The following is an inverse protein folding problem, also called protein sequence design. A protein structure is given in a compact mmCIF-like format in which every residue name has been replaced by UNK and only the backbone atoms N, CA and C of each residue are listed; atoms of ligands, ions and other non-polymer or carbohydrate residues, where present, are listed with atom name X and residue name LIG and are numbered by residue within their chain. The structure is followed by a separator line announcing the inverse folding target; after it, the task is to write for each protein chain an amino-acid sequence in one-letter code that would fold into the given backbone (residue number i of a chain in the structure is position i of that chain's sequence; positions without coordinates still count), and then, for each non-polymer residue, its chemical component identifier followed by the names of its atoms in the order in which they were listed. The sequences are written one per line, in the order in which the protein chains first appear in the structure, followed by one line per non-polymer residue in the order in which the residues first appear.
data_IF_399799161902
#
_entry.id   IF_399799161902
#
_cell.length_a   1.000
_cell.length_b   1.000
_cell.length_c   1.000
_cell.angle_alpha   90.00
_cell.angle_beta   90.00
_cell.angle_gamma   90.00
#
_symmetry.space_group_name_H-M   'P 1'
#
loop_
_entity.id
_entity.type
_entity.pdbx_description
1 polymer ?
#
# COMPACT_ATOMS: atom_id res chain seq x y z
N UNK A 1 -30.19 -33.70 -12.86
CA UNK A 1 -30.01 -32.28 -13.03
C UNK A 1 -28.75 -32.49 -13.87
N UNK A 2 -27.52 -32.63 -15.18
CA UNK A 2 -26.72 -32.79 -15.30
C UNK A 2 -26.34 -31.69 -15.67
N UNK A 3 -25.11 -31.17 -14.61
CA UNK A 3 -24.66 -29.66 -14.69
C UNK A 3 -23.64 -30.19 -16.35
N UNK A 4 -24.09 -29.16 -17.24
CA UNK A 4 -22.81 -29.52 -18.58
C UNK A 4 -21.11 -28.87 -18.20
N UNK A 5 -20.49 -29.56 -18.27
CA UNK A 5 -18.80 -28.67 -17.56
C UNK A 5 -18.47 -27.29 -18.21
N UNK A 6 -19.01 -26.46 -16.97
CA UNK A 6 -18.42 -25.11 -17.44
C UNK A 6 -17.54 -25.43 -18.23
N UNK A 7 -17.23 -24.54 -19.90
CA UNK A 7 -16.00 -24.51 -20.11
C UNK A 7 -14.62 -23.32 -19.62
N UNK A 8 -14.08 -24.37 -19.55
CA UNK A 8 -12.52 -23.51 -19.57
C UNK A 8 -11.90 -22.29 -19.61
N UNK A 9 -12.90 -21.92 -21.01
CA UNK A 9 -13.13 -20.56 -21.52
C UNK A 9 -13.60 -19.60 -20.42
N UNK A 10 -14.40 -19.47 -19.65
CA UNK A 10 -15.22 -18.65 -18.60
C UNK A 10 -14.23 -18.81 -17.43
N UNK A 11 -13.12 -19.57 -17.00
CA UNK A 11 -12.24 -19.10 -16.24
C UNK A 11 -11.15 -18.30 -16.75
N UNK A 12 -10.49 -18.55 -17.78
CA UNK A 12 -9.55 -17.94 -18.83
C UNK A 12 -10.31 -16.33 -19.27
N UNK A 13 -11.56 -15.91 -19.37
CA UNK A 13 -12.15 -15.24 -19.15
C UNK A 13 -12.17 -14.11 -18.09
N UNK A 14 -12.56 -15.10 -17.04
CA UNK A 14 -12.06 -14.35 -15.90
C UNK A 14 -11.51 -13.75 -15.47
N UNK A 15 -9.83 -14.58 -15.96
CA UNK A 15 -8.33 -13.95 -15.79
C UNK A 15 -8.69 -12.91 -17.15
N UNK A 16 -8.97 -13.38 -18.14
CA UNK A 16 -9.13 -12.21 -18.76
C UNK A 16 -9.81 -10.66 -18.70
N UNK A 17 -10.80 -10.57 -18.15
CA UNK A 17 -11.73 -9.66 -17.24
C UNK A 17 -10.33 -8.97 -16.24
N UNK A 18 -10.15 -9.94 -15.10
CA UNK A 18 -8.98 -9.59 -14.35
C UNK A 18 -7.75 -8.83 -15.21
N UNK A 19 -7.46 -9.27 -16.31
CA UNK A 19 -6.22 -8.51 -17.14
C UNK A 19 -6.73 -7.20 -17.39
N UNK A 20 -7.99 -7.40 -18.51
CA UNK A 20 -8.27 -6.09 -18.60
C UNK A 20 -8.53 -4.78 -17.90
N UNK A 21 -8.98 -5.47 -16.68
CA UNK A 21 -9.43 -4.44 -15.80
C UNK A 21 -7.93 -3.65 -15.48
N UNK A 22 -7.12 -4.65 -15.11
CA UNK A 22 -5.73 -4.45 -14.86
C UNK A 22 -4.68 -3.29 -16.22
N UNK A 23 -5.57 -3.83 -17.55
CA UNK A 23 -5.29 -2.85 -18.97
C UNK A 23 -5.56 -1.39 -18.74
N UNK A 24 -6.48 -1.61 -18.12
CA UNK A 24 -7.48 -0.19 -18.23
C UNK A 24 -6.81 0.54 -17.45
N UNK A 25 -6.76 -0.03 -16.47
CA UNK A 25 -5.43 0.57 -15.07
C UNK A 25 -4.76 1.07 -15.66
N UNK A 26 -3.42 0.81 -16.81
CA UNK A 26 -2.45 1.19 -17.20
C UNK A 26 -2.98 2.15 -17.97
N UNK A 27 -3.85 2.40 -18.86
CA UNK A 27 -3.90 3.13 -20.10
C UNK A 27 -4.26 5.17 -19.54
N UNK A 28 -4.41 4.85 -18.04
CA UNK A 28 -4.68 6.52 -17.22
C UNK A 28 -3.00 6.74 -16.56
N UNK A 29 -2.33 7.00 -17.81
CA UNK A 29 -1.19 7.61 -17.40
C UNK A 29 -1.99 9.32 -18.09
N UNK A 30 -2.03 10.09 -16.97
CA UNK A 30 -2.11 11.29 -17.28
C UNK A 30 -1.10 12.03 -18.31
N UNK A 31 -1.23 12.18 -19.36
CA UNK A 31 -0.06 12.79 -20.35
C UNK A 31 0.01 13.76 -19.62
N UNK A 32 0.83 14.79 -18.68
CA UNK A 32 0.99 15.98 -18.58
C UNK A 32 1.91 16.37 -19.52
N UNK A 33 1.21 17.17 -20.94
CA UNK A 33 1.42 18.34 -21.80
C UNK A 33 2.52 18.92 -20.66
N UNK A 34 3.84 19.31 -20.61
CA UNK A 34 4.85 20.13 -20.40
C UNK A 34 4.25 21.62 -21.01
N UNK A 35 3.37 22.68 -20.04
CA UNK A 35 3.09 24.04 -20.48
C UNK A 35 4.40 24.73 -20.24
N UNK A 36 5.22 25.17 -21.23
CA UNK A 36 6.38 26.03 -20.88
C UNK A 36 5.94 27.49 -20.08
N UNK A 37 6.12 27.44 -18.65
CA UNK A 37 5.69 28.72 -18.21
C UNK A 37 7.42 29.58 -18.82
N UNK A 38 7.17 30.78 -19.63
CA UNK A 38 8.12 31.91 -19.58
C UNK A 38 8.18 32.62 -18.31
N UNK A 39 8.85 32.50 -17.07
CA UNK A 39 8.79 33.63 -15.92
C UNK A 39 9.65 34.74 -16.72
N UNK A 40 8.54 35.79 -16.76
CA UNK A 40 8.56 37.14 -16.62
C UNK A 40 9.00 37.86 -15.15
N UNK A 41 9.67 38.38 -15.07
CA UNK A 41 10.29 38.80 -13.84
C UNK A 41 9.39 40.74 -13.54
N UNK A 42 8.88 41.05 -12.37
CA UNK A 42 8.41 42.39 -11.91
C UNK A 42 8.47 41.96 -10.57
N UNK A 43 8.80 43.62 -9.71
CA UNK A 43 8.05 44.22 -9.23
C UNK A 43 8.81 43.72 -7.72
N UNK A 44 9.22 44.73 -6.80
CA UNK A 44 10.09 45.00 -5.61
C UNK A 44 8.76 45.16 -4.94
N UNK A 45 8.18 44.65 -3.64
CA UNK A 45 7.60 45.40 -2.13
C UNK A 45 8.17 44.93 -1.23
N UNK A 46 8.08 45.82 -0.17
CA UNK A 46 8.69 45.77 1.19
C UNK A 46 8.02 45.16 2.25
N UNK A 47 8.91 44.58 3.40
CA UNK A 47 8.41 43.87 4.41
C UNK A 47 7.21 44.41 5.31
N UNK A 48 6.29 43.62 5.42
CA UNK A 48 5.68 43.70 6.60
C UNK A 48 5.66 42.36 7.79
N UNK A 49 6.15 42.94 9.09
CA UNK A 49 5.84 41.60 10.24
C UNK A 49 5.40 40.28 10.02
N UNK A 50 5.61 39.69 10.72
CA UNK A 50 5.02 38.19 10.87
C UNK A 50 4.38 38.13 11.98
N UNK A 51 3.09 37.70 11.88
CA UNK A 51 2.14 37.36 12.87
C UNK A 51 2.17 35.86 13.41
N UNK A 52 2.36 35.31 14.35
CA UNK A 52 2.68 33.90 14.52
C UNK A 52 1.05 33.74 15.06
N UNK A 53 0.40 32.92 14.18
CA UNK A 53 -0.64 31.99 14.14
C UNK A 53 0.37 30.40 14.03
N UNK A 54 -0.66 30.09 15.61
CA UNK A 54 -0.44 28.48 15.77
C UNK A 54 -0.79 27.42 14.35
N UNK A 55 -0.23 26.99 13.71
CA UNK A 55 -0.72 26.29 12.46
C UNK A 55 -1.50 25.17 13.27
N UNK A 56 -2.71 24.44 12.57
CA UNK A 56 -3.49 23.28 13.40
C UNK A 56 -2.97 22.25 12.97
N UNK A 57 -2.64 20.74 14.08
CA UNK A 57 -2.12 19.39 13.37
C UNK A 57 -3.13 19.47 12.12
N UNK A 58 -1.95 19.22 11.54
CA UNK A 58 -2.77 18.13 10.12
C UNK A 58 -3.05 16.59 10.61
N UNK A 59 -3.74 15.58 10.71
CA UNK A 59 -4.11 14.35 11.03
C UNK A 59 -4.27 13.81 9.58
N UNK A 60 -3.17 13.61 9.21
CA UNK A 60 -3.77 12.88 7.61
C UNK A 60 -3.59 11.92 7.98
N UNK A 61 -5.34 11.22 8.17
CA UNK A 61 -5.60 9.59 8.18
C UNK A 61 -5.76 9.46 7.05
N UNK A 62 -5.26 8.59 6.01
CA UNK A 62 -5.35 7.95 4.51
C UNK A 62 -5.45 6.25 4.73
N UNK A 63 -6.66 6.26 4.14
CA UNK A 63 -6.81 4.66 4.86
C UNK A 63 -5.33 3.90 3.99
N UNK A 64 -4.63 3.33 4.77
CA UNK A 64 -3.36 2.10 4.39
C UNK A 64 -3.81 1.36 5.44
N UNK A 65 -3.70 0.01 4.25
CA UNK A 65 -4.01 -1.17 4.85
C UNK A 65 -2.04 -1.32 4.62
N UNK A 66 -1.58 -0.42 4.33
CA UNK A 66 -0.09 -0.04 4.73
C UNK A 66 0.26 1.15 4.89
N UNK A 67 0.74 1.89 5.83
CA UNK A 67 0.92 3.79 6.71
C UNK A 67 1.94 3.95 6.50
N UNK A 68 1.93 5.21 5.63
CA UNK A 68 2.98 6.15 6.05
C UNK A 68 3.40 6.01 7.30
N UNK A 69 4.29 5.33 7.87
CA UNK A 69 4.71 5.68 9.52
C UNK A 69 5.49 6.74 8.92
N UNK A 70 5.25 8.03 9.93
CA UNK A 70 6.35 8.22 10.05
C UNK A 70 7.14 8.07 11.58
N UNK A 71 8.16 8.80 11.07
CA UNK A 71 9.63 8.12 11.82
C UNK A 71 8.93 7.67 13.32
N UNK A 72 8.97 6.49 14.07
CA UNK A 72 8.82 6.13 14.99
C UNK A 72 9.53 6.90 16.19
N UNK A 73 8.85 8.25 16.42
CA UNK A 73 9.64 8.87 17.71
C UNK A 73 8.88 8.07 19.08
N UNK A 74 9.55 7.20 19.35
CA UNK A 74 8.89 6.89 20.24
C UNK A 74 9.54 5.59 21.31
N UNK A 75 11.24 5.38 21.17
CA UNK A 75 11.93 4.62 22.31
C UNK A 75 11.38 5.18 23.79
N UNK A 76 10.42 4.99 24.31
CA UNK A 76 10.51 5.47 25.85
C UNK A 76 11.74 4.50 26.29
N UNK A 77 12.65 5.18 26.92
CA UNK A 77 13.98 4.84 27.28
C UNK A 77 13.34 3.98 28.79
N UNK A 78 12.89 2.95 29.13
CA UNK A 78 12.88 2.46 30.53
C UNK A 78 14.30 1.66 30.53
N UNK A 79 15.27 2.74 30.98
CA UNK A 79 16.74 2.36 31.19
C UNK A 79 17.76 3.68 31.36
N UNK A 80 17.21 4.76 31.96
CA UNK A 80 17.64 5.89 32.67
C UNK A 80 18.48 5.53 33.90
N UNK A 81 19.70 5.00 33.75
CA UNK A 81 20.05 5.07 35.19
C UNK A 81 21.06 6.61 35.36
N UNK A 82 20.41 7.32 36.47
CA UNK A 82 20.81 8.89 36.89
C UNK A 82 22.31 8.65 36.64
N UNK A 83 22.70 9.24 35.50
CA UNK A 83 24.20 9.75 35.70
C UNK A 83 24.60 11.20 36.12
N UNK A 84 25.01 10.89 37.24
CA UNK A 84 25.40 12.94 38.02
C UNK A 84 26.07 13.63 36.76
N UNK A 85 25.88 14.64 37.20
CA UNK A 85 26.10 15.92 36.51
C UNK A 85 27.43 15.90 37.15
N UNK A 86 28.65 15.90 36.13
CA UNK A 86 29.99 16.00 36.46
C UNK A 86 30.23 17.34 35.79
N UNK A 87 30.05 17.99 36.72
CA UNK A 87 30.78 19.87 36.30
C UNK A 87 32.18 19.34 35.69
N UNK A 88 32.52 19.47 34.44
CA UNK A 88 34.02 19.76 33.93
C UNK A 88 34.35 21.04 33.86
N UNK A 89 34.91 21.79 34.74
CA UNK A 89 35.77 22.92 34.73
C UNK A 89 36.86 22.77 33.55
N UNK A 90 36.98 23.08 32.33
CA UNK A 90 37.80 23.10 31.61
C UNK A 90 37.87 24.28 30.79
N UNK A 91 38.99 25.22 31.38
CA UNK A 91 39.75 26.36 30.22
C UNK A 91 40.06 26.23 29.34
N UNK A 92 39.00 27.17 29.17
CA UNK A 92 39.34 28.10 27.85
C UNK A 92 40.61 28.02 27.65
N UNK A 93 41.43 27.50 26.68
CA UNK A 93 42.51 28.31 25.47
C UNK A 93 42.38 28.90 24.53
N UNK A 94 41.84 30.22 24.78
CA UNK A 94 42.20 31.24 23.78
C UNK A 94 42.62 31.23 23.10
N UNK A 95 42.94 31.13 21.45
CA UNK A 95 43.90 31.42 20.98
C UNK A 95 43.13 32.58 19.88
N UNK A 96 44.02 33.62 20.71
CA UNK A 96 44.26 34.94 19.94
C UNK A 96 45.18 34.86 18.71
N UNK A 97 44.91 34.65 18.36
CA UNK A 97 45.45 34.30 16.29
C UNK A 97 45.61 36.18 16.23
N UNK A 98 47.04 36.47 16.08
CA UNK A 98 47.23 37.78 15.84
C UNK A 98 46.70 38.38 14.64
N UNK A 99 44.99 39.08 14.43
CA UNK A 99 45.03 39.30 13.35
C UNK A 99 45.66 41.27 12.95
N UNK A 100 47.09 40.82 11.97
CA UNK A 100 48.00 41.79 11.70
C UNK A 100 47.48 41.60 10.06
N UNK A 101 46.48 42.53 9.91
CA UNK A 101 46.49 42.59 8.38
C UNK A 101 45.15 43.11 7.53
N UNK A 102 44.32 43.83 8.50
CA UNK A 102 43.25 44.69 8.04
C UNK A 102 43.04 45.34 6.98
N UNK A 103 42.40 44.21 5.64
CA UNK A 103 41.83 44.77 4.16
C UNK A 103 41.06 45.44 4.41
N UNK A 104 40.49 46.55 4.50
CA UNK A 104 39.06 46.88 4.78
C UNK A 104 38.51 46.35 3.22
N UNK A 105 38.30 45.34 3.38
CA UNK A 105 37.31 44.63 2.09
C UNK A 105 35.89 44.77 2.17
N UNK A 106 35.55 45.93 1.29
CA UNK A 106 34.04 46.48 0.88
C UNK A 106 33.41 45.91 1.02
N UNK A 107 32.23 46.08 1.86
CA UNK A 107 31.00 45.27 2.46
C UNK A 107 30.13 44.63 1.86
N UNK A 108 30.54 45.34 0.37
CA UNK A 108 30.03 45.24 -1.12
C UNK A 108 30.27 43.32 -1.63
N UNK A 109 31.26 43.20 -1.36
CA UNK A 109 31.76 42.19 -1.93
C UNK A 109 31.40 40.87 -1.30
N UNK A 110 31.34 40.96 0.31
CA UNK A 110 31.03 39.43 1.10
C UNK A 110 29.57 40.01 0.86
N UNK A 111 28.34 40.54 0.07
CA UNK A 111 27.22 40.21 -0.22
C UNK A 111 26.99 39.58 -1.24
N UNK A 112 27.81 40.02 -2.46
CA UNK A 112 28.30 38.75 -3.96
C UNK A 112 28.04 37.74 -3.44
N UNK A 113 29.16 37.20 -2.99
CA UNK A 113 29.81 36.36 -2.04
C UNK A 113 28.50 35.32 -1.36
N UNK A 114 28.03 35.83 -1.15
CA UNK A 114 26.98 34.98 -0.18
C UNK A 114 25.78 35.04 -1.14
N UNK A 115 25.28 36.06 -1.74
CA UNK A 115 24.26 35.02 -2.77
C UNK A 115 25.27 34.44 -4.00
N UNK A 116 26.03 34.39 -4.54
CA UNK A 116 26.77 33.21 -5.52
C UNK A 116 26.70 31.99 -4.51
N UNK A 117 27.03 31.94 -3.24
CA UNK A 117 27.27 30.48 -2.71
C UNK A 117 25.84 29.89 -2.45
N UNK A 118 24.65 30.69 -1.96
CA UNK A 118 23.18 30.29 -2.25
C UNK A 118 22.78 30.01 -3.43
N UNK A 119 22.77 30.27 -4.54
CA UNK A 119 22.27 30.14 -5.56
C UNK A 119 22.90 29.14 -6.20
N UNK A 120 23.93 28.48 -5.83
CA UNK A 120 25.23 27.32 -6.07
C UNK A 120 24.36 26.41 -5.13
N UNK A 121 24.05 26.67 -4.37
CA UNK A 121 23.68 25.60 -3.21
C UNK A 121 21.95 25.15 -3.40
N UNK A 122 21.52 26.06 -3.68
CA UNK A 122 19.70 26.06 -4.84
C UNK A 122 20.19 24.80 -5.62
N UNK A 123 21.06 25.29 -6.92
CA UNK A 123 21.13 24.38 -7.79
C UNK A 123 21.93 22.59 -7.49
N UNK A 124 22.17 22.68 -6.26
CA UNK A 124 22.59 21.53 -6.33
C UNK A 124 21.86 20.96 -5.50
N UNK A 125 21.10 20.85 -4.68
CA UNK A 125 19.86 20.41 -4.67
C UNK A 125 18.90 20.12 -5.45
N UNK A 126 18.68 21.11 -6.51
CA UNK A 126 17.79 21.14 -7.60
C UNK A 126 18.38 19.75 -8.38
N UNK A 127 19.73 19.72 -8.81
CA UNK A 127 20.88 18.50 -9.26
C UNK A 127 19.89 17.49 -8.72
N UNK A 128 20.20 16.84 -7.49
CA UNK A 128 20.69 16.33 -6.39
C UNK A 128 18.65 15.40 -6.36
N UNK A 129 17.65 16.52 -6.83
CA UNK A 129 16.60 16.03 -6.65
C UNK A 129 16.18 15.53 -7.69
N UNK A 130 16.69 16.05 -9.19
CA UNK A 130 16.15 15.45 -10.35
C UNK A 130 17.05 13.90 -10.28
N UNK A 131 18.42 14.02 -9.86
CA UNK A 131 18.52 12.50 -9.99
C UNK A 131 18.38 11.37 -9.23
N UNK A 132 17.45 12.10 -7.92
CA UNK A 132 17.03 11.23 -7.03
C UNK A 132 15.82 10.13 -8.00
N UNK A 133 14.86 11.64 -8.54
CA UNK A 133 14.10 11.20 -9.33
C UNK A 133 14.59 9.98 -10.72
N UNK A 134 15.03 9.96 -11.19
CA UNK A 134 16.17 9.49 -12.25
C UNK A 134 16.22 7.70 -11.55
N UNK A 135 17.15 7.92 -10.52
CA UNK A 135 17.17 6.78 -10.16
C UNK A 135 15.77 5.95 -9.53
N UNK A 136 15.29 6.59 -9.20
CA UNK A 136 13.64 5.54 -9.13
C UNK A 136 13.11 5.24 -10.02
N UNK A 137 13.19 5.98 -11.04
CA UNK A 137 12.10 5.83 -12.41
C UNK A 137 13.37 4.40 -12.57
N UNK A 138 14.77 4.51 -12.42
CA UNK A 138 15.27 3.53 -13.16
C UNK A 138 14.80 2.04 -12.04
N UNK A 139 15.03 2.25 -10.99
CA UNK A 139 14.49 1.05 -10.07
C UNK A 139 13.34 0.92 -10.34
N UNK A 140 12.50 1.44 -10.43
CA UNK A 140 10.85 0.94 -10.71
C UNK A 140 10.48 0.26 -11.86
N UNK A 141 11.46 0.64 -12.92
CA UNK A 141 11.07 0.26 -14.63
C UNK A 141 12.14 -1.45 -14.13
N UNK A 142 13.60 -1.26 -13.27
CA UNK A 142 13.85 -2.87 -13.48
C UNK A 142 13.20 -3.40 -12.46
N UNK A 143 12.49 -3.19 -11.38
CA UNK A 143 11.39 -4.27 -10.89
C UNK A 143 10.08 -4.87 -11.39
N UNK A 144 9.57 -3.87 -12.69
CA UNK A 144 9.16 -4.23 -13.48
C UNK A 144 9.37 -5.45 -14.60
N UNK A 145 10.14 -4.68 -15.60
CA UNK A 145 11.18 -5.62 -16.21
C UNK A 145 11.46 -7.08 -15.81
N UNK A 146 12.06 -7.06 -14.45
CA UNK A 146 12.01 -8.42 -13.76
C UNK A 146 10.87 -9.10 -13.84
N UNK A 147 9.48 -8.72 -13.31
CA UNK A 147 8.86 -9.27 -13.15
C UNK A 147 7.78 -9.55 -14.16
N UNK A 148 7.75 -8.66 -15.42
CA UNK A 148 8.04 -8.94 -16.83
C UNK A 148 8.04 -10.29 -16.86
N UNK A 149 9.93 -10.35 -16.83
CA UNK A 149 10.53 -11.41 -17.34
C UNK A 149 10.34 -12.83 -16.59
N UNK A 150 10.56 -12.70 -15.56
CA UNK A 150 9.75 -14.06 -14.96
C UNK A 150 8.83 -14.42 -15.05
N UNK A 151 7.68 -13.66 -15.25
CA UNK A 151 5.97 -13.92 -16.29
C UNK A 151 6.46 -14.62 -17.11
N UNK A 152 7.30 -14.34 -18.65
CA UNK A 152 7.45 -14.86 -19.52
C UNK A 152 8.18 -15.71 -19.54
N UNK A 153 8.98 -16.09 -18.55
CA UNK A 153 9.87 -17.16 -18.66
C UNK A 153 9.08 -18.35 -17.51
N UNK A 154 8.04 -18.49 -17.00
CA UNK A 154 6.77 -19.52 -16.54
C UNK A 154 6.07 -19.26 -17.37
N UNK A 155 6.07 -18.56 -18.70
CA UNK A 155 4.93 -18.83 -19.15
C UNK A 155 5.76 -19.84 -20.89
N UNK A 156 6.61 -19.09 -20.75
CA UNK A 156 7.53 -20.11 -21.89
C UNK A 156 7.83 -21.57 -21.90
N UNK A 157 8.06 -21.82 -20.12
CA UNK A 157 8.39 -22.80 -19.88
C UNK A 157 7.29 -24.35 -19.53
N UNK A 158 5.94 -23.52 -20.41
CA UNK A 158 4.90 -24.31 -20.12
C UNK A 158 4.32 -24.31 -18.19
N UNK A 159 5.15 -24.21 -17.76
CA UNK A 159 4.80 -23.96 -16.45
C UNK A 159 3.47 -23.57 -15.72
N UNK A 160 3.20 -22.47 -16.31
CA UNK A 160 2.30 -21.45 -16.09
C UNK A 160 0.72 -22.15 -16.30
N UNK A 161 0.46 -22.65 -17.35
CA UNK A 161 -0.58 -23.23 -18.23
C UNK A 161 -0.65 -24.63 -17.55
N UNK A 162 0.08 -25.37 -17.15
CA UNK A 162 0.27 -26.36 -16.45
C UNK A 162 -0.21 -26.72 -15.07
N UNK A 163 0.50 -25.21 -14.42
CA UNK A 163 0.15 -25.21 -12.68
C UNK A 163 -1.66 -24.94 -12.66
N UNK A 164 -1.76 -23.98 -13.78
CA UNK A 164 -2.76 -23.67 -14.12
C UNK A 164 -4.40 -24.35 -13.95
N UNK A 165 -3.66 -25.64 -15.19
CA UNK A 165 -4.63 -26.75 -15.38
C UNK A 165 -4.45 -27.40 -14.25
N UNK A 166 -3.63 -27.78 -13.06
CA UNK A 166 -3.46 -28.55 -11.84
C UNK A 166 -4.51 -27.72 -10.88
N UNK A 167 -4.75 -26.65 -10.59
CA UNK A 167 -5.66 -25.37 -9.50
C UNK A 167 -6.85 -26.48 -9.13
N UNK A 168 -7.45 -27.07 -10.10
CA UNK A 168 -9.26 -27.61 -9.80
C UNK A 168 -8.91 -28.89 -9.10
N UNK A 169 -7.47 -29.49 -9.29
CA UNK A 169 -7.24 -31.02 -8.88
C UNK A 169 -6.53 -31.01 -7.35
N UNK A 170 -6.05 -29.69 -7.00
CA UNK A 170 -5.66 -29.35 -5.97
C UNK A 170 -6.64 -29.33 -4.98
N UNK A 171 -7.36 -28.09 -5.38
CA UNK A 171 -8.25 -27.89 -4.74
C UNK A 171 -9.92 -28.78 -4.69
N UNK A 172 -9.92 -29.68 -5.13
CA UNK A 172 -10.67 -30.82 -5.17
C UNK A 172 -10.00 -31.57 -3.89
N UNK A 173 -8.94 -32.08 -3.81
CA UNK A 173 -7.88 -33.33 -2.95
C UNK A 173 -8.04 -32.50 -2.00
N UNK A 174 -7.42 -31.52 -1.66
CA UNK A 174 -6.93 -30.58 -0.66
C UNK A 174 -7.31 -29.25 -0.41
N UNK A 175 -8.84 -29.03 -0.57
CA UNK A 175 -9.63 -27.61 -0.20
C UNK A 175 -9.10 -26.66 0.78
N UNK A 176 -8.88 -27.04 2.51
CA UNK A 176 -8.50 -26.08 2.93
C UNK A 176 -6.73 -25.82 2.82
N UNK A 177 -6.00 -27.14 2.38
CA UNK A 177 -4.55 -26.20 2.49
C UNK A 177 -4.17 -25.50 1.32
N UNK A 178 -4.90 -25.89 0.33
CA UNK A 178 -5.13 -24.93 -1.10
C UNK A 178 -5.26 -23.63 -0.83
N UNK A 179 -6.73 -23.70 -0.20
CA UNK A 179 -7.10 -22.35 0.26
C UNK A 179 -6.13 -21.13 1.15
N UNK A 180 -5.77 -22.33 1.99
CA UNK A 180 -4.41 -21.61 3.00
C UNK A 180 -3.44 -20.79 1.99
N UNK A 181 -2.88 -21.49 1.39
CA UNK A 181 -1.70 -21.37 0.57
C UNK A 181 -2.22 -20.06 -0.49
N UNK A 182 -3.05 -20.19 -1.52
CA UNK A 182 -3.64 -19.37 -2.14
C UNK A 182 -3.91 -17.82 -1.16
N UNK A 183 -4.49 -17.76 -0.35
CA UNK A 183 -5.11 -16.78 0.46
C UNK A 183 -3.81 -15.64 1.22
N UNK A 184 -3.30 -16.69 1.73
CA UNK A 184 -1.59 -16.67 1.77
C UNK A 184 -0.42 -15.91 0.46
N UNK A 185 -0.57 -15.98 0.15
CA UNK A 185 0.36 -16.25 -0.92
C UNK A 185 0.02 -14.73 -2.05
N UNK A 186 -1.71 -14.51 -1.87
CA UNK A 186 -2.04 -13.54 -2.45
C UNK A 186 -1.74 -12.20 -1.69
N UNK A 187 -2.08 -12.16 -0.22
CA UNK A 187 -2.18 -11.63 0.84
C UNK A 187 -0.24 -10.69 0.75
N UNK A 188 0.96 -11.99 0.92
CA UNK A 188 2.43 -11.18 0.61
C UNK A 188 1.82 -10.27 -0.84
N UNK A 189 1.82 -10.64 -1.66
CA UNK A 189 1.85 -10.15 -2.96
C UNK A 189 1.08 -9.05 -2.63
N UNK A 190 0.08 -8.82 -2.37
CA UNK A 190 -0.64 -7.05 -2.39
C UNK A 190 0.01 -6.27 -1.24
N UNK A 191 0.91 -6.92 -0.16
CA UNK A 191 1.57 -6.43 0.37
C UNK A 191 2.70 -5.76 0.20
N UNK A 192 3.10 -6.12 -0.71
CA UNK A 192 4.38 -6.55 -1.08
C UNK A 192 4.54 -4.67 -2.43
N UNK A 193 3.07 -5.03 -2.96
CA UNK A 193 2.78 -3.93 -3.86
C UNK A 193 2.38 -2.85 -3.17
N UNK A 194 1.61 -2.90 -2.30
CA UNK A 194 1.44 -1.76 -1.21
C UNK A 194 2.62 -1.30 -0.73
N UNK A 195 3.55 -1.89 -0.31
CA UNK A 195 4.61 -1.05 0.28
C UNK A 195 5.35 -0.28 -0.79
N UNK A 196 5.56 -1.11 -2.11
CA UNK A 196 6.47 -0.37 -3.17
C UNK A 196 5.70 0.88 -3.49
N UNK A 197 4.68 0.76 -3.53
CA UNK A 197 3.77 1.96 -3.76
C UNK A 197 3.46 3.43 -2.89
N UNK A 198 3.50 2.86 -1.77
CA UNK A 198 4.10 4.13 -0.73
C UNK A 198 4.73 4.65 -0.19
N UNK A 199 6.03 3.87 -0.52
CA UNK A 199 7.55 4.21 -0.59
C UNK A 199 7.67 5.85 -1.30
N UNK A 200 7.88 6.64 -0.69
CA UNK A 200 8.53 7.93 -1.26
C UNK A 200 10.11 7.99 -1.19
N UNK A 201 11.05 8.22 -2.05
CA UNK A 201 12.08 8.11 -2.46
C UNK A 201 12.86 9.12 -1.42
N UNK A 202 12.03 10.37 -0.70
CA UNK A 202 12.62 11.33 -0.07
C UNK A 202 12.61 11.18 0.99
N UNK A 203 12.49 9.76 1.36
CA UNK A 203 12.25 9.34 2.70
C UNK A 203 14.13 8.37 2.90
N UNK A 204 14.42 7.69 2.01
CA UNK A 204 15.52 7.25 1.42
C UNK A 204 15.35 6.60 1.33
N UNK A 205 16.49 4.92 1.34
CA UNK A 205 16.40 3.74 1.18
C UNK A 205 15.40 2.91 1.52
N UNK A 206 14.72 2.15 0.68
CA UNK A 206 14.04 1.34 0.69
C UNK A 206 13.65 0.65 2.03
N UNK A 207 12.75 0.32 3.00
CA UNK A 207 13.20 -0.37 3.99
C UNK A 207 11.57 -1.18 3.64
N UNK A 208 12.40 -2.93 3.75
CA UNK A 208 10.82 -3.58 3.39
C UNK A 208 10.68 -4.03 4.97
N UNK A 209 8.87 -3.45 5.30
CA UNK A 209 8.70 -3.73 6.67
C UNK A 209 7.96 -5.30 6.81
N UNK A 210 8.93 -6.25 7.29
CA UNK A 210 8.97 -7.61 6.97
C UNK A 210 7.54 -7.98 8.31
N UNK A 211 7.54 -7.27 9.60
CA UNK A 211 6.33 -7.07 10.09
C UNK A 211 4.81 -6.87 9.69
N UNK A 212 4.68 -6.21 8.70
CA UNK A 212 4.18 -6.03 8.08
C UNK A 212 3.11 -7.27 7.18
N UNK A 213 4.26 -7.62 6.18
CA UNK A 213 4.61 -8.77 5.35
C UNK A 213 3.66 -9.83 6.22
N UNK A 214 4.41 -10.57 7.46
CA UNK A 214 3.80 -11.63 8.24
C UNK A 214 2.69 -11.39 8.94
N UNK A 215 1.83 -10.04 9.14
CA UNK A 215 0.67 -9.71 9.52
C UNK A 215 -0.07 -10.30 8.33
N UNK A 216 0.28 -9.59 7.42
CA UNK A 216 -0.52 -9.99 5.68
C UNK A 216 -0.67 -11.55 5.66
N UNK A 217 0.53 -11.84 5.68
CA UNK A 217 0.40 -13.55 5.93
C UNK A 217 -0.42 -14.37 6.43
N UNK A 218 -0.73 -13.82 7.76
CA UNK A 218 -0.89 -14.66 8.53
C UNK A 218 -2.47 -14.19 8.44
N UNK A 219 -2.95 -13.29 8.24
CA UNK A 219 -4.30 -12.76 8.15
C UNK A 219 -4.77 -13.16 7.09
N UNK A 220 -4.20 -13.47 5.51
CA UNK A 220 -4.24 -13.70 3.96
C UNK A 220 -4.72 -15.86 4.59
N UNK A 221 -3.53 -16.19 5.07
CA UNK A 221 -3.56 -17.76 5.53
C UNK A 221 -4.93 -18.35 6.37
N UNK A 222 -4.93 -17.59 7.46
CA UNK A 222 -5.92 -18.08 8.58
C UNK A 222 -7.59 -17.47 8.23
N UNK A 223 -7.67 -16.16 8.17
CA UNK A 223 -9.01 -15.20 8.38
C UNK A 223 -9.56 -15.55 7.22
N UNK A 224 -8.98 -15.39 5.87
CA UNK A 224 -9.10 -15.00 4.20
C UNK A 224 -9.10 -16.77 4.17
N UNK A 225 -7.81 -17.27 4.09
CA UNK A 225 -7.90 -18.92 3.54
C UNK A 225 -8.69 -19.90 4.52
N UNK A 226 -9.20 -20.13 5.56
CA UNK A 226 -9.81 -21.09 6.46
C UNK A 226 -10.83 -20.42 6.68
N UNK A 227 -11.04 -19.02 6.73
CA UNK A 227 -12.40 -18.73 6.99
C UNK A 227 -13.44 -18.88 6.25
N UNK A 228 -12.41 -18.75 4.79
CA UNK A 228 -13.44 -18.38 3.30
C UNK A 228 -13.80 -20.05 2.85
N UNK A 229 -12.87 -20.75 3.28
CA UNK A 229 -13.22 -21.99 3.06
C UNK A 229 -14.62 -22.72 3.85
N UNK A 230 -14.60 -22.21 4.79
CA UNK A 230 -15.59 -22.99 5.79
C UNK A 230 -16.42 -21.90 5.34
N UNK A 231 -17.07 -20.74 5.49
CA UNK A 231 -18.36 -19.91 4.87
C UNK A 231 -18.56 -20.42 3.58
N UNK A 232 -17.67 -20.84 2.53
CA UNK A 232 -17.90 -20.69 1.32
C UNK A 232 -18.50 -22.01 1.12
N UNK A 233 -17.71 -23.14 1.37
CA UNK A 233 -17.93 -24.53 0.89
C UNK A 233 -18.91 -24.90 1.79
N UNK A 234 -19.17 -24.84 3.54
CA UNK A 234 -19.72 -25.32 4.46
C UNK A 234 -21.28 -24.81 4.62
N UNK A 235 -20.81 -23.18 5.25
CA UNK A 235 -21.81 -22.46 6.03
C UNK A 235 -22.94 -22.16 4.67
N UNK A 236 -22.68 -21.52 4.21
CA UNK A 236 -23.54 -21.28 2.98
C UNK A 236 -24.21 -21.99 2.56
N UNK A 237 -23.47 -22.72 1.70
CA UNK A 237 -23.99 -24.20 1.15
C UNK A 237 -25.59 -24.52 2.23
N UNK A 238 -25.01 -25.04 3.51
CA UNK A 238 -25.77 -25.62 4.96
C UNK A 238 -27.14 -24.14 4.97
N UNK A 239 -27.11 -23.08 5.08
CA UNK A 239 -27.93 -21.91 5.15
C UNK A 239 -28.73 -22.00 4.06
N UNK A 240 -28.48 -22.29 2.40
CA UNK A 240 -28.97 -21.96 1.80
C UNK A 240 -28.93 -23.29 0.61
N UNK A 241 -29.47 -24.54 1.15
CA UNK A 241 -29.38 -25.80 0.48
C UNK A 241 -29.77 -25.76 -1.11
N UNK A 242 -30.97 -24.95 -1.74
CA UNK A 242 -31.73 -25.11 -2.33
C UNK A 242 -30.94 -24.17 -3.64
N UNK A 243 -30.26 -24.71 -4.90
CA UNK A 243 -29.72 -24.12 -5.69
C UNK A 243 -30.62 -22.77 -6.39
N UNK A 244 -30.37 -21.62 -6.78
CA UNK A 244 -31.33 -20.92 -7.59
C UNK A 244 -30.83 -19.23 -7.64
N UNK A 245 -31.11 -18.39 -8.12
CA UNK A 245 -31.10 -16.57 -7.78
C UNK A 245 -31.23 -16.76 -6.63
N UNK A 246 -32.42 -17.07 -6.16
CA UNK A 246 -32.46 -16.56 -4.32
C UNK A 246 -31.41 -16.97 -3.26
N UNK A 247 -31.01 -17.95 -3.94
CA UNK A 247 -29.53 -18.49 -2.66
C UNK A 247 -28.11 -18.18 -2.99
N UNK A 248 -28.49 -17.75 -4.76
CA UNK A 248 -27.13 -17.04 -5.01
C UNK A 248 -27.17 -15.54 -4.63
N UNK A 249 -28.09 -14.94 -4.81
CA UNK A 249 -28.59 -13.01 -3.78
C UNK A 249 -28.31 -13.03 -2.22
N UNK A 250 -29.32 -14.42 -1.10
CA UNK A 250 -29.46 -13.95 -0.12
C UNK A 250 -27.65 -14.65 0.41
N UNK A 251 -26.89 -15.62 -0.43
CA UNK A 251 -25.80 -15.74 -0.22
C UNK A 251 -24.90 -14.66 0.20
N UNK A 252 -24.51 -13.73 -1.24
CA UNK A 252 -24.06 -12.59 -1.96
C UNK A 252 -24.42 -11.57 -0.35
N UNK A 253 -25.37 -11.22 0.02
CA UNK A 253 -26.13 -10.36 0.94
C UNK A 253 -25.80 -10.69 2.30
N UNK A 254 -25.50 -11.93 2.88
CA UNK A 254 -25.27 -12.61 3.93
C UNK A 254 -22.83 -12.42 3.68
N UNK A 255 -22.68 -12.57 2.71
CA UNK A 255 -21.48 -12.19 3.40
C UNK A 255 -21.26 -10.37 3.39
N UNK A 256 -21.98 -10.03 2.26
CA UNK A 256 -21.32 -8.69 1.95
C UNK A 256 -21.83 -7.59 3.58
N UNK A 257 -23.08 -8.05 3.88
CA UNK A 257 -23.39 -7.56 4.89
C UNK A 257 -23.69 -7.99 6.30
N UNK A 258 -23.20 -9.23 6.56
CA UNK A 258 -22.84 -9.52 8.01
C UNK A 258 -21.07 -10.30 8.01
N UNK A 259 -21.22 -11.01 7.22
CA UNK A 259 -19.38 -11.38 7.36
C UNK A 259 -18.10 -10.50 6.83
N UNK A 260 -18.26 -9.30 6.05
CA UNK A 260 -17.56 -8.55 5.39
C UNK A 260 -17.76 -7.36 6.84
N UNK A 261 -18.28 -7.55 7.52
CA UNK A 261 -18.29 -5.88 8.55
C UNK A 261 -18.04 -6.80 10.09
N UNK A 262 -18.61 -8.15 9.76
CA UNK A 262 -18.07 -8.83 11.41
C UNK A 262 -17.15 -9.65 11.19
N UNK A 263 -16.16 -10.42 10.19
CA UNK A 263 -15.42 -11.82 9.81
C UNK A 263 -14.03 -11.11 8.89
N UNK A 264 -14.45 -10.37 8.47
CA UNK A 264 -13.17 -9.91 7.25
C UNK A 264 -12.88 -8.86 7.38
N UNK A 265 -13.28 -7.65 7.56
CA UNK A 265 -12.74 -6.82 7.85
C UNK A 265 -11.85 -6.62 8.97
N UNK A 266 -12.80 -6.50 10.44
CA UNK A 266 -12.09 -6.26 12.09
C UNK A 266 -10.48 -6.99 12.13
N UNK A 267 -11.00 -8.25 11.74
CA UNK A 267 -9.71 -8.57 12.05
C UNK A 267 -8.50 -8.44 11.31
N UNK A 268 -8.37 -7.62 9.95
CA UNK A 268 -7.78 -7.15 9.33
C UNK A 268 -6.69 -6.07 10.28
N UNK A 269 -7.40 -5.17 10.82
CA UNK A 269 -6.73 -4.45 11.41
C UNK A 269 -6.52 -4.49 12.76
N UNK A 270 -7.04 -5.62 13.63
CA UNK A 270 -6.69 -6.13 14.59
C UNK A 270 -5.19 -7.12 14.86
N UNK A 271 -5.19 -7.77 13.56
CA UNK A 271 -3.67 -8.45 13.61
C UNK A 271 -2.29 -8.00 12.91
N UNK A 272 -2.86 -6.80 12.48
CA UNK A 272 -1.98 -5.47 11.96
C UNK A 272 -1.51 -4.86 12.87
N UNK A 273 -2.52 -4.86 13.88
CA UNK A 273 -2.34 -3.69 15.00
C UNK A 273 -1.46 -4.49 15.94
N UNK A 274 -2.01 -6.03 16.00
CA UNK A 274 -0.96 -7.01 16.95
C UNK A 274 0.97 -6.78 16.37
N UNK A 275 1.36 -7.21 15.44
CA UNK A 275 2.40 -7.06 14.60
C UNK A 275 3.43 -5.86 14.39
N UNK A 276 2.33 -5.07 14.72
CA UNK A 276 2.79 -3.50 14.59
C UNK A 276 2.72 -3.03 15.81
N UNK A 277 2.75 -3.80 17.00
CA UNK A 277 2.78 -2.89 18.24
C UNK A 277 1.57 -1.64 19.31
N UNK A 278 0.79 -1.84 17.69
CA UNK A 278 -0.40 -0.44 18.15
C UNK A 278 -0.82 -1.18 19.06
N UNK A 279 -1.76 -0.02 20.51
CA UNK A 279 -3.00 -0.69 20.70
C UNK A 279 -4.18 -1.42 20.19
N UNK A 280 -5.03 -2.53 20.05
CA UNK A 280 -6.22 -2.46 19.29
C UNK A 280 -7.27 -1.73 19.37
N UNK A 281 -7.30 -0.95 20.53
CA UNK A 281 -8.17 -0.01 20.69
C UNK A 281 -8.03 1.18 19.24
N UNK A 282 -6.82 1.27 19.43
CA UNK A 282 -6.39 2.77 18.47
C UNK A 282 -6.88 2.16 16.97
N UNK A 283 -7.01 0.50 16.65
CA UNK A 283 -6.83 -0.07 15.53
C UNK A 283 -8.92 -0.11 15.19
N UNK A 284 -9.08 -0.58 15.85
CA UNK A 284 -10.06 -0.69 15.90
C UNK A 284 -11.58 1.19 15.85
N UNK A 285 -11.27 1.75 16.28
CA UNK A 285 -11.23 3.00 15.98
C UNK A 285 -10.88 3.84 14.64
N UNK A 286 -9.93 3.27 14.23
CA UNK A 286 -9.46 3.36 12.54
C UNK A 286 -10.28 2.95 12.02
N UNK A 287 -10.51 1.27 11.92
CA UNK A 287 -11.88 0.95 11.31
C UNK A 287 -12.90 1.68 11.19
N UNK A 288 -13.22 2.13 12.19
CA UNK A 288 -14.51 2.82 12.63
C UNK A 288 -14.53 4.37 11.94
N UNK A 289 -13.45 4.93 11.50
CA UNK A 289 -13.20 6.42 11.02
C UNK A 289 -13.76 5.64 9.28
N UNK A 290 -12.62 4.84 9.46
CA UNK A 290 -12.83 4.43 7.58
C UNK A 290 -14.21 3.72 7.39
N UNK A 291 -14.81 3.08 8.19
CA UNK A 291 -16.01 2.82 7.54
C UNK A 291 -17.01 4.28 7.49
N UNK A 292 -17.24 5.07 8.41
CA UNK A 292 -17.82 6.36 8.89
C UNK A 292 -17.72 7.45 8.13
N UNK A 293 -16.37 7.64 7.78
CA UNK A 293 -15.23 8.70 7.05
C UNK A 293 -15.04 8.48 5.69
N UNK A 294 -14.46 7.56 5.72
CA UNK A 294 -13.92 7.31 4.11
C UNK A 294 -14.69 6.21 3.54
N UNK A 295 -15.80 6.13 3.78
CA UNK A 295 -16.94 4.92 3.07
C UNK A 295 -16.50 4.09 2.30
N UNK A 296 -15.86 3.30 3.23
CA UNK A 296 -14.68 2.21 2.79
C UNK A 296 -16.14 0.73 2.89
N UNK A 297 -16.85 0.62 3.20
CA UNK A 297 -17.57 -0.09 3.13
C UNK A 297 -18.88 -0.28 1.94
N UNK A 298 -18.94 1.14 1.25
CA UNK A 298 -19.63 1.59 0.47
C UNK A 298 -18.82 0.89 -0.82
N UNK A 299 -17.37 1.28 -0.95
CA UNK A 299 -16.56 0.82 -2.55
C UNK A 299 -16.14 -0.25 -2.06
N UNK A 300 -16.31 -0.99 -0.85
CA UNK A 300 -16.26 -2.93 -0.94
C UNK A 300 -17.23 -3.28 -1.90
N UNK A 301 -18.53 -2.62 -1.40
CA UNK A 301 -19.91 -3.52 -2.01
C UNK A 301 -19.94 -3.19 -2.90
N UNK A 302 -19.41 -1.77 -4.09
CA UNK A 302 -19.36 -1.84 -5.15
C UNK A 302 -18.74 -2.81 -6.12
N UNK A 303 -17.80 -2.98 -5.62
CA UNK A 303 -16.52 -4.42 -5.91
C UNK A 303 -17.54 -5.77 -5.76
N UNK A 304 -17.64 -5.96 -4.01
CA UNK A 304 -17.87 -7.09 -3.71
C UNK A 304 -19.23 -7.93 -4.34
N UNK A 305 -20.36 -7.07 -4.34
CA UNK A 305 -21.65 -7.76 -4.15
C UNK A 305 -21.96 -8.54 -5.97
N UNK A 306 -21.39 -7.61 -6.86
CA UNK A 306 -21.47 -8.09 -8.08
C UNK A 306 -20.83 -9.11 -8.55
N UNK A 307 -18.90 -9.23 -8.02
CA UNK A 307 -18.00 -10.56 -7.72
C UNK A 307 -18.54 -11.28 -7.33
N UNK A 308 -19.36 -11.60 -5.75
CA UNK A 308 -19.98 -12.52 -5.62
C UNK A 308 -21.66 -13.14 -6.07
N UNK A 309 -22.02 -12.29 -6.61
CA UNK A 309 -23.80 -12.90 -7.46
C UNK A 309 -22.87 -13.32 -8.16
N UNK A 310 -21.26 -13.21 -9.22
CA UNK A 310 -21.10 -13.77 -10.23
C UNK A 310 -20.57 -15.27 -9.71
N UNK A 311 -19.49 -14.84 -8.84
CA UNK A 311 -18.97 -15.85 -8.28
C UNK A 311 -20.14 -17.20 -7.65
N UNK A 312 -20.92 -17.01 -7.05
CA UNK A 312 -22.13 -17.87 -6.64
C UNK A 312 -22.52 -18.39 -7.49
N UNK A 313 -23.52 -17.75 -8.50
CA UNK A 313 -23.80 -18.68 -9.70
C UNK A 313 -23.02 -19.17 -10.79
N UNK A 314 -21.61 -19.12 -10.80
CA UNK A 314 -20.83 -19.58 -11.83
C UNK A 314 -19.51 -20.21 -11.78
N UNK A 315 -19.25 -20.12 -10.29
CA UNK A 315 -17.91 -20.98 -9.48
C UNK A 315 -18.32 -22.14 -8.93
N UNK A 316 -17.79 -23.07 -9.79
CA UNK A 316 -17.78 -24.62 -8.73
C UNK A 316 -17.44 -24.36 -7.39
N UNK A 317 -18.55 -24.97 -6.50
CA UNK A 317 -18.16 -24.48 -5.07
C UNK A 317 -16.46 -24.55 -4.21
N UNK A 318 -15.64 -25.63 -4.80
CA UNK A 318 -14.43 -25.96 -4.68
C UNK A 318 -13.21 -25.15 -5.01
N UNK A 319 -13.92 -24.38 -6.36
CA UNK A 319 -13.31 -23.01 -6.21
C UNK A 319 -13.45 -21.54 -6.17
N UNK A 320 -14.19 -21.35 -5.42
CA UNK A 320 -14.74 -19.89 -4.77
C UNK A 320 -13.87 -19.29 -4.13
N UNK A 321 -13.06 -20.14 -3.23
CA UNK A 321 -12.03 -19.59 -2.73
C UNK A 321 -10.82 -18.71 -3.36
N UNK A 322 -10.06 -19.80 -4.56
CA UNK A 322 -9.72 -19.28 -5.52
C UNK A 322 -10.30 -18.03 -6.65
N UNK A 323 -11.27 -17.78 -6.52
CA UNK A 323 -12.01 -16.77 -7.77
C UNK A 323 -11.67 -15.30 -6.55
N UNK A 324 -12.20 -15.73 -4.96
CA UNK A 324 -12.43 -14.58 -3.95
C UNK A 324 -11.14 -14.71 -3.99
N UNK A 325 -9.51 -15.07 -4.03
CA UNK A 325 -8.57 -14.86 -3.90
C UNK A 325 -7.81 -13.93 -5.01
N UNK A 326 -8.51 -14.05 -6.24
CA UNK A 326 -8.44 -13.27 -7.54
C UNK A 326 -9.29 -11.94 -7.56
N UNK A 327 -10.39 -11.65 -7.04
CA UNK A 327 -11.22 -10.53 -6.99
C UNK A 327 -10.46 -9.58 -5.87
N UNK A 328 -9.49 -10.05 -4.67
CA UNK A 328 -9.17 -9.93 -3.12
C UNK A 328 -7.57 -8.78 -3.97
N UNK A 329 -6.99 -9.83 -5.03
CA UNK A 329 -5.84 -8.84 -5.50
C UNK A 329 -6.37 -7.69 -6.31
N UNK A 330 -7.47 -7.71 -6.84
CA UNK A 330 -8.17 -6.49 -7.86
C UNK A 330 -8.34 -5.60 -6.61
N UNK A 331 -9.04 -5.99 -5.60
CA UNK A 331 -9.59 -5.21 -4.83
C UNK A 331 -8.70 -4.41 -3.90
N UNK A 332 -7.10 -4.95 -3.38
CA UNK A 332 -5.85 -4.52 -3.15
C UNK A 332 -5.07 -3.73 -3.71
N UNK A 333 -5.20 -3.80 -5.54
CA UNK A 333 -4.69 -2.64 -5.94
C UNK A 333 -5.40 -1.40 -6.65
N UNK A 334 -6.88 -1.79 -5.88
CA UNK A 334 -7.80 -0.23 -6.00
C UNK A 334 -7.44 0.02 -4.81
N UNK A 335 -7.53 -0.16 -3.42
CA UNK A 335 -6.98 0.44 -2.71
C UNK A 335 -5.65 1.10 -2.81
N UNK A 336 -5.07 0.49 -2.96
CA UNK A 336 -3.10 0.88 -3.25
C UNK A 336 -3.37 2.44 -4.21
N UNK A 337 -4.29 2.43 -5.12
CA UNK A 337 -4.35 3.57 -5.93
C UNK A 337 -5.04 4.87 -5.44
N UNK A 338 -6.26 4.24 -4.59
CA UNK A 338 -6.94 5.18 -3.74
C UNK A 338 -5.95 5.77 -2.33
N UNK A 339 -5.16 5.02 -2.41
CA UNK A 339 -4.54 5.85 -1.09
C UNK A 339 -3.17 6.53 -1.28
N UNK A 340 -2.91 6.38 -2.85
CA UNK A 340 -1.54 7.47 -3.42
C UNK A 340 -2.40 8.68 -3.76
N UNK A 341 -3.51 8.72 -4.22
CA UNK A 341 -3.90 10.20 -5.04
C UNK A 341 -4.30 11.06 -3.37
N UNK A 342 -3.93 10.36 -1.99
CA UNK A 342 -4.56 11.30 -0.90
C UNK A 342 -2.93 11.96 -0.15
N UNK A 343 -1.99 11.56 -1.12
CA UNK A 343 -0.20 12.32 -0.10
C UNK A 343 -0.15 13.37 -1.52
#
# INVERSE_FOLDING_TARGET
MMCAPLPIRLLGLLLLLVVVVLDVSAFVVPSRTAASSSVTFSGVETPSTPVFVPKPEEGSTSLHVGGVYGPYQGTADFNTPMKMLQRRNGKNRRFEVANNGFFDVDPAFSAVSTIVMDARMAQQELLEAQQRKQRQVIAASAAVACAVLISKQMVAWGGLPYLISKIPFCYKAYPLKASIATCGLNSIVGDSISQMQGWKPSEGIFTFQWRQHVASLVYGSTILGIGSNMVYTKLLPALFPHGGITSIISSAILDNFVFAPMLWLPPAYMIKAWFLKQPIKQALNQYKNDIFQEKLLLRYWSLWIPAQMFMFAVVPKHLRVAATAAVSFVWLLILTKLTSKKN
#
